data_IF_072783441846
#
_entry.id   IF_072783441846
#
_cell.length_a   1.000
_cell.length_b   1.000
_cell.length_c   1.000
_cell.angle_alpha   90.00
_cell.angle_beta   90.00
_cell.angle_gamma   90.00
#
_symmetry.space_group_name_H-M   'P 1'
#
loop_
_entity.id
_entity.type
_entity.pdbx_description
1 polymer ?
#
# COMPACT_ATOMS: atom_id res chain seq x y z
N UNK A 1 -29.86 -7.91 20.74
CA UNK A 1 -30.12 -7.83 19.84
C UNK A 1 -30.08 -8.90 18.84
N UNK A 2 -30.86 -9.48 18.53
CA UNK A 2 -30.77 -11.04 17.26
C UNK A 2 -29.95 -11.07 16.28
N UNK A 3 -29.04 -12.38 16.74
CA UNK A 3 -27.45 -12.50 15.88
C UNK A 3 -28.06 -12.13 14.27
N UNK A 4 -28.75 -12.64 13.60
CA UNK A 4 -29.03 -12.65 12.34
C UNK A 4 -29.19 -10.85 12.13
N UNK A 5 -29.88 -10.03 12.86
CA UNK A 5 -30.29 -8.55 12.90
C UNK A 5 -29.04 -8.30 12.88
N UNK A 6 -27.85 -8.46 13.90
CA UNK A 6 -27.05 -7.97 14.06
C UNK A 6 -25.93 -8.24 12.65
N UNK A 7 -25.56 -9.31 12.84
CA UNK A 7 -25.00 -9.43 11.11
C UNK A 7 -25.72 -8.77 9.93
N UNK A 8 -26.43 -8.90 9.57
CA UNK A 8 -27.25 -8.14 8.38
C UNK A 8 -26.56 -7.24 8.79
N UNK A 9 -26.88 -5.87 9.80
CA UNK A 9 -26.73 -4.62 10.21
C UNK A 9 -25.28 -4.55 9.77
N UNK A 10 -24.03 -5.08 10.32
CA UNK A 10 -22.90 -5.00 10.49
C UNK A 10 -22.39 -5.31 8.58
N UNK A 11 -22.76 -6.25 8.01
CA UNK A 11 -22.51 -6.58 6.61
C UNK A 11 -23.26 -4.65 5.76
N UNK A 12 -23.96 -4.74 6.15
CA UNK A 12 -25.02 -3.59 5.34
C UNK A 12 -23.91 -2.27 5.79
N UNK A 13 -23.71 -2.03 7.30
CA UNK A 13 -22.45 -0.80 7.45
C UNK A 13 -21.56 -0.88 6.80
N UNK A 14 -20.59 -1.84 6.48
CA UNK A 14 -19.65 -2.35 6.13
C UNK A 14 -19.34 -2.25 4.31
N UNK A 15 -20.79 -2.58 3.84
CA UNK A 15 -20.68 -2.13 2.41
C UNK A 15 -21.45 -0.67 2.10
N UNK A 16 -21.98 -0.09 2.97
CA UNK A 16 -22.46 1.31 2.98
C UNK A 16 -21.12 2.31 2.90
N UNK A 17 -20.09 1.59 4.00
CA UNK A 17 -19.00 2.46 4.53
C UNK A 17 -18.03 2.23 3.30
N UNK A 18 -17.73 1.36 2.33
CA UNK A 18 -16.94 1.22 1.21
C UNK A 18 -17.42 1.54 0.10
N UNK A 19 -18.81 1.38 -0.15
CA UNK A 19 -19.70 1.95 -1.26
C UNK A 19 -19.23 3.42 -1.14
N UNK A 20 -19.15 4.56 -0.20
CA UNK A 20 -18.92 5.37 0.34
C UNK A 20 -17.62 5.85 0.28
N UNK A 21 -16.35 4.98 0.60
CA UNK A 21 -15.10 5.12 0.24
C UNK A 21 -14.19 5.26 -1.18
N UNK A 22 -14.98 4.49 -2.14
CA UNK A 22 -15.01 4.17 -3.49
C UNK A 22 -15.76 5.00 -4.45
N UNK A 23 -16.91 5.53 -3.98
CA UNK A 23 -17.54 6.83 -4.58
C UNK A 23 -17.51 8.05 -4.31
N UNK A 24 -16.90 7.99 -3.00
CA UNK A 24 -16.23 9.80 -2.53
C UNK A 24 -17.59 10.96 -3.31
N UNK A 25 -18.74 10.82 -2.53
CA UNK A 25 -19.58 11.88 -2.48
C UNK A 25 -19.18 13.00 -2.68
N UNK A 26 -19.08 14.17 -3.82
CA UNK A 26 -18.41 15.46 -3.69
C UNK A 26 -17.14 15.05 -2.93
N UNK A 27 -16.48 14.01 -3.08
CA UNK A 27 -15.06 14.63 -2.52
C UNK A 27 -15.04 14.40 -1.26
N UNK A 28 -16.00 14.21 -0.64
CA UNK A 28 -16.34 13.87 1.09
C UNK A 28 -15.11 12.64 1.73
N UNK A 29 -14.48 12.94 2.49
CA UNK A 29 -13.33 11.89 3.47
C UNK A 29 -14.54 10.97 3.73
N UNK A 30 -13.70 10.18 3.68
CA UNK A 30 -14.42 8.28 4.04
C UNK A 30 -14.76 8.55 5.69
N UNK A 31 -14.09 9.23 6.21
CA UNK A 31 -14.31 9.19 7.81
C UNK A 31 -15.77 9.45 7.91
N UNK A 32 -16.40 10.36 6.91
CA UNK A 32 -17.96 10.95 6.72
C UNK A 32 -18.92 9.60 6.87
N UNK A 33 -18.24 8.67 6.45
CA UNK A 33 -19.35 7.40 6.41
C UNK A 33 -19.14 6.53 7.30
N UNK A 34 -17.40 5.95 7.67
CA UNK A 34 -17.29 5.33 9.25
C UNK A 34 -17.71 5.14 10.05
N UNK A 35 -17.84 6.65 10.67
CA UNK A 35 -17.76 7.06 11.61
C UNK A 35 -19.06 7.33 12.38
N UNK A 36 -20.21 7.83 11.36
CA UNK A 36 -21.67 7.17 12.15
C UNK A 36 -21.69 5.99 11.45
N UNK A 37 -21.37 5.01 10.91
CA UNK A 37 -21.63 3.72 10.74
C UNK A 37 -20.85 2.90 11.78
N UNK A 38 -19.86 3.65 12.61
CA UNK A 38 -19.54 2.86 13.65
C UNK A 38 -20.02 2.81 15.27
N UNK A 39 -20.72 4.19 15.36
CA UNK A 39 -21.24 5.05 16.08
C UNK A 39 -22.94 4.20 16.39
N UNK A 40 -23.50 4.11 15.02
CA UNK A 40 -24.66 3.07 14.77
C UNK A 40 -24.61 2.07 15.64
N UNK A 41 -23.23 1.04 14.98
CA UNK A 41 -23.51 -0.46 15.08
C UNK A 41 -23.05 -0.23 16.78
N UNK A 42 -22.22 0.56 17.37
CA UNK A 42 -22.44 1.18 19.27
C UNK A 42 -23.64 0.74 19.54
N UNK A 43 -24.61 1.71 18.81
CA UNK A 43 -25.35 2.72 19.97
C UNK A 43 -26.83 1.36 19.79
N UNK A 44 -26.67 0.52 18.68
CA UNK A 44 -27.82 -0.28 18.67
C UNK A 44 -27.34 -1.95 19.14
N UNK A 45 -26.07 -1.94 19.71
CA UNK A 45 -25.49 -2.98 20.22
C UNK A 45 -25.20 -3.86 19.48
N UNK A 46 -24.93 -4.13 18.22
CA UNK A 46 -23.97 -4.95 17.72
C UNK A 46 -22.94 -5.01 17.33
N UNK A 47 -22.16 -3.71 18.40
CA UNK A 47 -20.62 -3.55 19.49
C UNK A 47 -20.63 -3.57 20.53
N UNK A 48 -20.04 -4.37 21.71
CA UNK A 48 -20.52 -3.65 22.74
C UNK A 48 -19.05 -2.29 22.63
N UNK A 49 -19.52 -1.51 24.17
CA UNK A 49 -18.31 -0.35 23.61
C UNK A 49 -16.71 -0.58 24.61
N UNK A 50 -16.59 -1.78 25.13
CA UNK A 50 -15.46 -2.23 25.35
C UNK A 50 -14.78 -2.84 24.68
N UNK A 51 -15.53 -3.56 23.41
CA UNK A 51 -14.95 -4.34 22.46
C UNK A 51 -13.94 -3.47 21.36
N UNK A 52 -15.26 -2.17 21.18
CA UNK A 52 -15.00 -1.30 20.10
C UNK A 52 -13.83 -0.42 20.82
N UNK A 53 -13.64 0.24 21.98
CA UNK A 53 -11.99 0.37 22.16
C UNK A 53 -11.59 0.21 22.45
N UNK A 54 -11.70 -1.45 22.84
CA UNK A 54 -10.46 -2.40 22.86
C UNK A 54 -9.68 -2.15 21.28
N UNK A 55 -10.57 -2.35 20.15
CA UNK A 55 -9.94 -2.29 18.63
C UNK A 55 -9.34 -0.89 18.56
N UNK A 56 -10.29 0.16 18.83
CA UNK A 56 -9.23 1.36 18.65
C UNK A 56 -8.29 1.42 19.01
N UNK A 57 -7.75 0.93 20.76
CA UNK A 57 -6.13 1.00 21.43
C UNK A 57 -5.45 0.19 20.48
N UNK A 58 -5.90 -1.62 20.29
CA UNK A 58 -4.97 -1.51 19.38
C UNK A 58 -4.45 -0.75 17.98
N UNK A 59 -5.35 -0.43 17.80
CA UNK A 59 -5.00 0.09 15.88
C UNK A 59 -4.37 1.32 16.41
N UNK A 60 -4.61 2.52 17.54
CA UNK A 60 -4.00 3.20 17.36
C UNK A 60 -2.37 3.64 17.18
N UNK A 61 -1.27 2.75 17.72
CA UNK A 61 0.09 2.40 17.47
C UNK A 61 0.16 2.49 15.89
N UNK A 62 -0.51 1.70 15.25
CA UNK A 62 -0.44 1.19 13.69
C UNK A 62 -0.96 2.65 13.11
N UNK A 63 -1.94 3.44 13.05
CA UNK A 63 -2.45 4.72 13.08
C UNK A 63 -1.55 5.45 13.16
N UNK A 64 -1.17 5.69 14.24
CA UNK A 64 0.07 6.89 14.77
C UNK A 64 1.22 6.79 13.71
N UNK A 65 2.38 5.26 13.73
CA UNK A 65 2.97 4.82 13.22
C UNK A 65 2.94 5.50 11.19
N UNK A 66 1.19 4.84 10.76
CA UNK A 66 1.13 5.57 9.56
C UNK A 66 1.47 7.00 9.11
N UNK A 67 0.34 7.90 10.53
CA UNK A 67 0.46 9.85 10.37
C UNK A 67 2.22 10.16 9.97
N UNK A 68 2.80 9.07 10.53
CA UNK A 68 4.18 9.58 10.95
C UNK A 68 4.80 9.48 9.51
N UNK A 69 4.71 8.53 9.08
CA UNK A 69 5.26 7.83 7.57
C UNK A 69 4.60 8.96 6.50
N UNK A 70 3.19 9.01 6.52
CA UNK A 70 2.72 10.20 5.27
C UNK A 70 3.58 11.51 5.50
N UNK A 71 3.74 12.09 7.03
CA UNK A 71 4.51 13.06 6.74
C UNK A 71 6.21 13.09 6.45
N UNK A 72 6.48 11.88 7.09
CA UNK A 72 7.75 11.78 6.21
C UNK A 72 7.94 11.84 4.61
N UNK A 73 6.92 11.01 4.09
CA UNK A 73 6.70 10.88 2.53
C UNK A 73 6.63 12.48 2.02
N UNK A 74 5.58 13.11 2.70
CA UNK A 74 5.34 14.64 2.03
C UNK A 74 6.76 15.63 2.07
N UNK A 75 7.22 15.91 3.54
CA UNK A 75 8.28 16.42 3.74
C UNK A 75 9.62 15.57 2.79
N UNK A 76 9.97 14.66 2.17
CA UNK A 76 10.92 13.87 1.39
C UNK A 76 10.25 14.73 -0.32
N UNK A 77 9.19 14.88 -0.59
CA UNK A 77 8.73 15.48 -1.72
C UNK A 77 8.67 17.19 -1.68
N UNK A 78 8.56 17.46 -0.74
CA UNK A 78 8.71 19.19 -0.28
C UNK A 78 10.00 19.50 -0.75
N UNK A 79 11.06 18.50 -0.30
CA UNK A 79 12.50 18.92 -0.62
C UNK A 79 12.97 17.93 -1.72
N UNK A 80 12.11 17.76 -2.63
CA UNK A 80 12.17 17.28 -4.12
C UNK A 80 13.25 16.15 -4.20
N UNK A 81 12.91 15.21 -3.43
CA UNK A 81 13.02 13.83 -3.44
C UNK A 81 13.14 12.84 -4.86
N UNK A 82 11.89 13.04 -5.26
CA UNK A 82 10.96 12.29 -6.27
C UNK A 82 11.53 13.17 -7.58
N UNK A 83 11.42 14.42 -7.67
CA UNK A 83 12.01 14.92 -8.56
C UNK A 83 13.65 14.60 -9.28
N UNK A 84 14.05 14.78 -8.02
CA UNK A 84 15.67 14.06 -8.32
C UNK A 84 15.96 13.03 -8.91
N UNK A 85 15.17 11.82 -8.00
CA UNK A 85 14.99 10.17 -8.80
C UNK A 85 14.62 10.63 -9.97
N UNK A 86 13.43 10.72 -10.55
CA UNK A 86 12.98 11.35 -12.13
C UNK A 86 14.07 12.13 -12.52
N UNK A 87 14.85 12.93 -12.08
CA UNK A 87 15.71 13.42 -12.93
C UNK A 87 17.14 12.23 -13.38
N UNK A 88 17.67 11.87 -12.18
CA UNK A 88 18.58 10.99 -12.38
C UNK A 88 17.88 9.93 -13.35
N UNK A 89 16.92 8.72 -13.31
CA UNK A 89 16.22 8.17 -14.45
C UNK A 89 16.32 8.54 -15.59
N UNK A 90 15.97 9.66 -15.64
CA UNK A 90 15.79 10.14 -17.42
C UNK A 90 17.28 10.21 -17.58
N UNK A 91 18.27 10.77 -17.32
CA UNK A 91 19.68 11.03 -17.58
C UNK A 91 19.83 9.54 -17.82
N UNK A 92 20.23 8.38 -16.94
CA UNK A 92 20.31 6.96 -16.29
C UNK A 92 19.92 6.59 -17.75
N UNK A 93 18.60 6.35 -18.53
CA UNK A 93 17.85 6.39 -19.46
C UNK A 93 18.46 6.34 -21.08
N UNK A 94 19.20 7.39 -20.91
CA UNK A 94 20.00 7.87 -22.32
C UNK A 94 18.81 8.38 -23.55
N UNK A 95 17.87 8.19 -23.40
CA UNK A 95 16.82 8.35 -24.42
C UNK A 95 16.03 7.11 -24.70
N UNK A 96 16.60 5.92 -24.26
CA UNK A 96 16.13 4.81 -24.72
C UNK A 96 14.86 4.48 -23.74
N UNK A 97 13.71 3.96 -24.58
CA UNK A 97 12.51 4.26 -23.47
C UNK A 97 12.39 3.06 -22.69
N UNK A 98 12.63 1.77 -22.84
CA UNK A 98 12.87 0.50 -22.52
C UNK A 98 13.85 0.67 -21.00
N UNK A 99 14.92 1.40 -21.36
CA UNK A 99 15.51 1.92 -20.13
C UNK A 99 15.02 2.60 -19.14
N UNK A 100 14.22 3.61 -19.80
CA UNK A 100 13.14 4.37 -18.65
C UNK A 100 12.22 3.56 -17.96
N UNK A 101 11.81 2.28 -18.67
CA UNK A 101 10.41 1.53 -17.76
C UNK A 101 11.45 1.35 -16.64
N UNK A 102 13.08 0.10 -16.74
CA UNK A 102 13.72 -0.39 -16.22
C UNK A 102 13.82 0.44 -14.97
N UNK A 103 14.13 1.75 -15.11
CA UNK A 103 14.26 3.10 -13.93
C UNK A 103 13.08 3.35 -13.32
N UNK A 104 12.07 3.35 -13.83
CA UNK A 104 10.79 3.94 -13.60
C UNK A 104 10.26 2.67 -12.83
N UNK A 105 10.63 1.31 -13.06
CA UNK A 105 10.31 0.02 -12.07
C UNK A 105 11.33 0.08 -11.05
N UNK A 106 12.38 -0.02 -11.03
CA UNK A 106 13.17 0.23 -9.54
C UNK A 106 13.18 1.43 -8.78
N UNK A 107 12.79 2.61 -9.33
CA UNK A 107 12.25 3.87 -8.68
C UNK A 107 11.16 3.50 -7.60
N UNK A 108 10.34 3.30 -9.00
CA UNK A 108 8.34 3.67 -8.12
C UNK A 108 8.57 1.78 -6.87
N UNK A 109 9.26 0.81 -7.23
CA UNK A 109 9.44 -0.13 -6.23
C UNK A 109 10.14 0.30 -5.04
N UNK A 110 11.44 0.60 -4.90
CA UNK A 110 11.88 1.65 -3.88
C UNK A 110 10.94 2.35 -3.08
N UNK A 111 10.23 3.40 -4.06
CA UNK A 111 9.82 4.74 -3.27
C UNK A 111 8.53 3.75 -2.41
N UNK A 112 7.91 2.95 -3.05
CA UNK A 112 6.85 1.93 -2.31
C UNK A 112 7.25 1.57 -1.19
N UNK A 113 8.50 0.30 -1.56
CA UNK A 113 8.57 -0.49 -0.55
C UNK A 113 9.23 0.85 0.93
N UNK A 114 9.66 1.99 0.87
CA UNK A 114 10.22 2.78 1.66
C UNK A 114 9.69 3.89 2.41
N UNK A 115 8.92 4.29 1.19
CA UNK A 115 7.68 5.44 1.99
C UNK A 115 6.72 5.06 1.89
N UNK A 116 5.50 5.08 1.01
CA UNK A 116 4.53 3.85 0.66
C UNK A 116 3.68 3.94 -0.59
N UNK A 117 2.41 3.12 -0.53
CA UNK A 117 1.56 3.41 -1.90
C UNK A 117 1.56 4.32 -2.28
N UNK A 118 0.88 5.34 -1.37
CA UNK A 118 0.08 6.10 -1.26
C UNK A 118 0.80 7.79 -2.29
N UNK A 119 2.42 7.85 -1.77
CA UNK A 119 3.55 8.51 -1.71
C UNK A 119 4.04 8.58 -3.48
N UNK A 120 3.81 6.67 -4.16
CA UNK A 120 4.22 6.50 -5.06
C UNK A 120 3.14 7.07 -6.26
N UNK A 121 1.46 6.80 -5.36
CA UNK A 121 0.89 7.07 -6.55
C UNK A 121 0.58 8.92 -7.04
N UNK A 122 0.67 9.07 -5.29
CA UNK A 122 0.16 10.75 -5.57
C UNK A 122 1.20 12.14 -6.00
N UNK A 123 2.63 11.81 -5.63
CA UNK A 123 3.72 12.05 -5.81
C UNK A 123 4.88 11.93 -6.74
N UNK A 124 4.64 10.55 -7.14
CA UNK A 124 6.06 10.09 -8.03
C UNK A 124 5.14 9.89 -9.20
N UNK A 125 4.07 9.89 -9.67
CA UNK A 125 3.07 9.54 -11.07
C UNK A 125 3.49 11.01 -12.00
N UNK A 126 3.09 12.27 -11.31
CA UNK A 126 3.21 13.45 -11.84
C UNK A 126 4.66 13.62 -12.29
N UNK A 127 5.58 13.17 -11.51
CA UNK A 127 7.15 13.09 -11.65
C UNK A 127 7.45 12.42 -13.02
N UNK A 128 6.80 11.14 -13.06
CA UNK A 128 6.86 9.88 -14.34
C UNK A 128 6.65 10.90 -15.23
N UNK A 129 4.98 11.47 -15.82
CA UNK A 129 4.85 12.11 -16.41
C UNK A 129 5.73 12.96 -17.20
N UNK A 130 6.21 13.93 -16.10
CA UNK A 130 6.65 14.84 -16.65
C UNK A 130 8.71 14.35 -16.91
N UNK A 131 9.08 13.27 -16.69
CA UNK A 131 10.28 12.50 -16.96
C UNK A 131 10.31 11.64 -18.46
N UNK A 132 9.17 11.44 -18.29
CA UNK A 132 8.96 10.75 -20.22
C UNK A 132 8.95 11.63 -20.97
N UNK A 133 7.94 12.85 -20.75
CA UNK A 133 7.75 13.78 -21.63
C UNK A 133 9.12 14.80 -22.32
N UNK A 134 9.92 14.45 -20.78
CA UNK A 134 11.71 15.32 -21.54
C UNK A 134 12.36 14.05 -21.94
N UNK A 135 11.71 12.55 -21.87
CA UNK A 135 13.05 11.40 -22.17
C UNK A 135 12.27 11.33 -23.75
N UNK A 136 11.60 12.21 -24.31
CA UNK A 136 10.57 11.98 -25.33
C UNK A 136 10.17 10.33 -25.70
N UNK A 137 9.51 9.65 -24.39
CA UNK A 137 8.78 9.10 -24.70
C UNK A 137 7.57 8.61 -23.88
N UNK A 138 6.85 8.09 -24.73
CA UNK A 138 5.22 7.79 -24.32
C UNK A 138 5.34 7.40 -22.66
N UNK A 139 4.36 8.24 -22.38
CA UNK A 139 3.86 8.06 -20.97
C UNK A 139 2.81 6.64 -20.59
N UNK A 140 2.29 5.91 -21.49
CA UNK A 140 1.42 5.22 -21.47
C UNK A 140 2.34 4.00 -20.39
N UNK A 141 3.16 3.06 -21.18
CA UNK A 141 4.03 2.27 -19.89
C UNK A 141 4.93 2.70 -18.83
N UNK A 142 5.34 3.56 -18.42
CA UNK A 142 6.00 4.14 -17.41
C UNK A 142 4.47 4.70 -16.09
N UNK A 143 3.29 4.72 -16.87
CA UNK A 143 2.28 5.38 -15.55
C UNK A 143 0.98 4.31 -15.21
N UNK A 144 1.34 3.07 -16.26
CA UNK A 144 0.52 1.64 -15.83
C UNK A 144 1.64 0.99 -14.92
N UNK A 145 2.70 1.31 -14.86
CA UNK A 145 4.34 1.30 -13.90
C UNK A 145 4.34 1.24 -12.54
N UNK A 146 3.46 2.47 -12.90
CA UNK A 146 3.45 3.07 -11.22
C UNK A 146 2.15 2.87 -10.47
N UNK A 147 0.82 2.45 -10.88
CA UNK A 147 -0.02 2.02 -10.47
C UNK A 147 -0.27 0.59 -10.30
N UNK A 148 0.50 -0.40 -10.66
CA UNK A 148 1.01 -1.84 -10.81
C UNK A 148 1.68 -1.56 -9.19
N UNK A 149 3.03 -1.10 -9.16
CA UNK A 149 4.01 -0.96 -8.10
C UNK A 149 3.75 -0.21 -6.98
N UNK A 150 2.72 0.32 -7.14
CA UNK A 150 2.11 1.30 -6.02
C UNK A 150 1.61 0.17 -4.48
N UNK A 151 0.98 -1.04 -5.49
CA UNK A 151 0.40 -2.25 -5.51
C UNK A 151 1.61 -3.09 -4.89
N UNK A 152 2.34 -3.76 -5.64
CA UNK A 152 3.56 -4.87 -5.63
C UNK A 152 4.43 -4.37 -5.15
N UNK A 153 4.71 -3.47 -5.02
CA UNK A 153 5.94 -2.45 -4.69
C UNK A 153 6.46 -2.68 -3.31
N UNK A 154 4.39 -2.63 -2.24
CA UNK A 154 4.55 -2.34 -1.00
C UNK A 154 4.84 -3.17 -0.23
N UNK A 155 5.15 -4.77 -0.69
CA UNK A 155 5.19 -6.12 -0.15
C UNK A 155 6.29 -5.92 0.54
N UNK A 156 7.55 -5.14 0.22
CA UNK A 156 8.78 -5.54 1.39
C UNK A 156 9.03 -5.36 2.65
N UNK A 157 8.49 -3.79 3.30
CA UNK A 157 8.46 -3.82 4.12
C UNK A 157 7.11 -3.07 5.02
N UNK A 158 6.72 -3.54 6.11
CA UNK A 158 5.66 -3.07 7.17
C UNK A 158 5.13 -1.66 6.77
N UNK A 159 6.34 -0.77 6.79
CA UNK A 159 5.91 0.87 6.18
C UNK A 159 5.49 1.08 5.25
N UNK A 160 5.41 0.37 4.32
CA UNK A 160 5.22 0.51 3.00
C UNK A 160 3.36 0.72 2.53
N UNK A 161 2.47 0.11 3.48
CA UNK A 161 1.34 -0.05 2.99
C UNK A 161 0.80 -0.47 4.95
N UNK A 162 -0.41 0.83 4.83
CA UNK A 162 -1.54 -0.14 6.24
C UNK A 162 -1.47 -1.43 6.68
N UNK A 163 -2.21 -2.02 5.23
CA UNK A 163 -2.13 -3.27 5.26
C UNK A 163 -0.91 -4.14 5.98
N UNK A 164 -0.30 -3.75 5.07
CA UNK A 164 1.85 -4.21 5.79
C UNK A 164 1.68 -3.94 6.97
N UNK A 165 1.09 -2.76 7.54
CA UNK A 165 1.74 -2.88 9.30
C UNK A 165 0.53 -3.52 10.04
N UNK A 166 -0.20 -3.83 9.57
CA UNK A 166 -1.83 -4.82 10.15
C UNK A 166 -0.73 -6.22 10.31
N UNK A 167 -0.88 -6.85 9.09
CA UNK A 167 -0.07 -7.81 9.21
C UNK A 167 1.24 -8.22 9.39
N UNK A 168 1.82 -7.15 9.82
CA UNK A 168 3.05 -7.10 10.58
C UNK A 168 2.50 -7.22 11.55
N UNK A 169 1.97 -6.81 12.31
CA UNK A 169 1.53 -6.63 13.86
C UNK A 169 1.00 -8.33 14.52
N UNK A 170 0.23 -8.56 13.24
CA UNK A 170 -0.83 -9.92 13.40
C UNK A 170 0.52 -11.02 13.37
N UNK A 171 1.30 -11.19 12.12
CA UNK A 171 2.05 -11.93 11.93
C UNK A 171 3.06 -12.57 13.73
N UNK A 172 3.53 -11.55 14.31
CA UNK A 172 4.60 -11.32 15.68
C UNK A 172 5.57 -10.84 15.20
N UNK A 173 5.96 -11.21 13.92
CA UNK A 173 7.36 -11.18 13.45
C UNK A 173 8.23 -10.14 13.55
N UNK A 174 9.45 -9.81 13.97
CA UNK A 174 10.73 -8.72 13.74
C UNK A 174 10.03 -7.81 12.75
N UNK A 175 10.71 -6.57 12.23
CA UNK A 175 11.18 -5.90 11.19
C UNK A 175 11.44 -6.69 10.11
N UNK A 176 12.82 -7.24 10.95
CA UNK A 176 13.79 -8.05 9.70
C UNK A 176 13.56 -8.77 9.26
N UNK A 177 12.34 -9.73 9.94
CA UNK A 177 12.14 -11.53 9.77
C UNK A 177 11.44 -10.93 9.05
N UNK A 178 9.91 -10.03 9.02
CA UNK A 178 9.16 -9.60 8.22
C UNK A 178 10.33 -9.05 6.70
N UNK A 179 10.84 -8.62 7.00
CA UNK A 179 11.35 -8.39 5.41
C UNK A 179 12.72 -9.09 4.94
N UNK A 180 12.93 -10.14 5.40
CA UNK A 180 13.85 -11.31 5.05
C UNK A 180 12.50 -12.30 4.09
N UNK A 181 11.68 -12.36 5.36
CA UNK A 181 10.72 -13.46 4.48
C UNK A 181 10.09 -12.43 3.28
N UNK A 182 9.79 -11.49 3.25
CA UNK A 182 9.08 -10.92 2.28
C UNK A 182 9.63 -10.37 0.95
N UNK A 183 11.49 -10.44 1.05
CA UNK A 183 12.13 -9.93 -0.15
C UNK A 183 11.86 -10.81 -0.93
N UNK A 184 12.13 -11.45 -1.19
CA UNK A 184 11.95 -12.78 -2.43
C UNK A 184 10.72 -12.56 -3.07
N UNK A 185 9.66 -12.52 -2.33
CA UNK A 185 8.45 -12.29 -2.58
C UNK A 185 7.88 -11.31 -3.05
N UNK A 186 8.56 -10.11 -3.06
CA UNK A 186 8.45 -9.20 -3.86
C UNK A 186 9.32 -8.89 -4.69
N UNK A 187 11.01 -9.13 -5.19
CA UNK A 187 11.61 -9.66 -5.85
C UNK A 187 10.96 -10.28 -7.00
N UNK A 188 10.31 -11.16 -7.14
CA UNK A 188 9.35 -12.11 -8.07
C UNK A 188 8.53 -11.50 -8.38
N UNK A 189 7.54 -10.78 -7.65
CA UNK A 189 6.85 -9.93 -7.93
C UNK A 189 6.87 -8.70 -8.91
N UNK A 190 7.91 -7.69 -8.69
CA UNK A 190 8.47 -6.83 -9.20
C UNK A 190 9.33 -7.16 -10.79
N UNK A 191 9.83 -8.69 -10.49
CA UNK A 191 10.32 -8.95 -11.83
C UNK A 191 9.23 -9.73 -12.71
N UNK A 192 8.14 -10.28 -12.40
CA UNK A 192 7.41 -10.80 -13.48
C UNK A 192 6.92 -9.85 -13.85
N UNK A 193 6.44 -8.61 -13.35
CA UNK A 193 5.42 -7.57 -13.82
C UNK A 193 6.32 -6.94 -14.85
N UNK A 194 7.86 -6.27 -14.49
CA UNK A 194 8.37 -5.97 -15.38
C UNK A 194 8.55 -6.78 -16.63
N UNK A 195 8.80 -7.91 -16.89
CA UNK A 195 8.97 -8.93 -17.84
C UNK A 195 8.02 -8.50 -18.71
N UNK A 196 6.45 -8.92 -18.03
CA UNK A 196 5.28 -8.59 -18.15
C UNK A 196 4.62 -7.34 -19.13
N UNK A 197 5.31 -6.27 -18.60
CA UNK A 197 5.13 -4.77 -19.00
C UNK A 197 6.25 -4.88 -20.12
N UNK A 198 7.41 -4.50 -20.44
CA UNK A 198 8.15 -5.21 -20.94
C UNK A 198 7.61 -5.37 -22.53
N UNK A 199 6.77 -6.85 -22.93
CA UNK A 199 6.35 -7.33 -23.53
C UNK A 199 5.34 -6.97 -24.01
N UNK A 200 4.15 -6.59 -23.30
CA UNK A 200 3.03 -5.66 -23.45
C UNK A 200 3.37 -4.72 -24.04
N UNK A 201 3.67 -3.76 -23.78
CA UNK A 201 4.07 -2.58 -24.69
C UNK A 201 5.69 -2.56 -25.29
N UNK A 202 5.64 -3.71 -25.78
CA UNK A 202 7.05 -3.49 -26.53
C UNK A 202 6.97 -2.55 -27.88
N UNK A 203 5.69 -2.31 -28.88
CA UNK A 203 5.15 -1.40 -29.69
C UNK A 203 5.59 0.15 -28.93
N UNK A 204 5.14 0.46 -27.78
CA UNK A 204 5.45 2.03 -27.42
C UNK A 204 6.59 2.01 -26.76
N UNK A 205 7.30 1.32 -26.69
CA UNK A 205 8.94 1.44 -25.94
C UNK A 205 9.82 1.12 -27.45
N UNK A 206 9.32 0.57 -28.41
CA UNK A 206 9.74 0.94 -29.89
C UNK A 206 9.87 2.38 -30.31
N UNK A 207 9.23 2.87 -29.66
CA UNK A 207 8.76 4.45 -30.88
C UNK A 207 9.67 5.79 -29.36
N UNK A 208 10.45 6.56 -29.95
CA UNK A 208 10.27 7.89 -30.02
C UNK A 208 9.75 8.98 -30.43
N UNK A 209 9.37 9.59 -29.01
CA UNK A 209 8.63 10.75 -30.20
C UNK A 209 9.02 11.98 -30.05
N UNK A 210 9.97 11.98 -29.15
CA UNK A 210 11.19 13.46 -29.86
C UNK A 210 12.37 13.18 -29.12
N UNK A 211 13.67 13.88 -29.68
CA UNK A 211 14.67 13.89 -28.91
C UNK A 211 14.68 14.37 -27.37
N UNK A 212 15.26 13.57 -26.65
CA UNK A 212 15.46 14.13 -25.20
C UNK A 212 15.87 15.46 -24.96
N UNK A 213 15.45 16.05 -24.24
CA UNK A 213 15.88 17.45 -23.57
C UNK A 213 16.80 17.26 -23.20
N UNK A 214 18.07 18.42 -22.95
CA UNK A 214 19.43 18.56 -21.89
C UNK A 214 18.53 19.02 -21.04
N UNK A 215 18.99 18.00 -19.77
CA UNK A 215 18.58 17.99 -18.24
C UNK A 215 20.07 18.61 -17.34
N UNK A 216 19.55 19.96 -16.83
CA UNK A 216 20.55 20.39 -15.55
C UNK A 216 20.31 19.45 -14.67
N UNK A 217 21.85 18.98 -13.96
CA UNK A 217 22.47 17.80 -12.95
C UNK A 217 21.28 18.17 -11.80
N UNK A 218 20.39 17.17 -11.35
CA UNK A 218 19.22 17.66 -10.47
C UNK A 218 20.22 18.01 -9.03
N UNK A 219 19.47 18.86 -8.24
CA UNK A 219 20.00 19.25 -6.69
C UNK A 219 19.20 17.93 -5.95
N UNK A 220 20.47 17.05 -5.52
CA UNK A 220 20.06 15.43 -4.88
C UNK A 220 19.47 16.13 -3.06
N UNK A 221 18.73 15.75 -3.10
CA UNK A 221 18.41 15.96 -1.28
C UNK A 221 19.56 15.35 -0.71
N UNK A 222 20.62 15.29 -0.47
CA UNK A 222 21.37 14.59 0.66
C UNK A 222 20.70 14.56 2.11
N UNK A 223 20.39 15.61 2.71
CA UNK A 223 19.96 15.14 4.14
C UNK A 223 18.81 14.71 4.33
N UNK A 224 18.00 14.85 3.46
CA UNK A 224 16.77 13.61 3.21
C UNK A 224 17.02 12.87 3.22
N UNK A 225 18.25 12.13 2.05
CA UNK A 225 18.17 10.83 2.23
C UNK A 225 18.95 10.52 3.34
N UNK A 226 19.75 11.25 3.77
CA UNK A 226 20.63 10.86 5.18
C UNK A 226 19.46 10.42 6.44
N UNK A 227 18.79 11.08 6.46
CA UNK A 227 17.54 11.09 7.43
C UNK A 227 17.06 9.64 6.73
N UNK A 228 16.16 10.09 6.37
CA UNK A 228 15.15 8.22 5.53
C UNK A 228 16.16 7.16 5.38
N UNK A 229 17.51 7.33 4.99
CA UNK A 229 18.44 6.28 5.73
C UNK A 229 18.16 5.54 7.01
N UNK A 230 18.46 7.02 8.16
CA UNK A 230 18.69 6.48 9.18
C UNK A 230 17.27 6.08 10.06
N UNK A 231 16.38 6.45 9.29
CA UNK A 231 14.86 5.97 9.68
C UNK A 231 15.00 4.50 9.52
N UNK A 232 15.08 4.29 8.13
CA UNK A 232 15.13 2.52 7.61
C UNK A 232 16.11 1.85 8.82
N UNK A 233 17.19 2.71 8.98
CA UNK A 233 18.08 1.56 10.43
C UNK A 233 17.11 1.52 11.45
N UNK A 234 16.99 2.45 11.76
CA UNK A 234 16.10 3.01 12.93
C UNK A 234 14.63 2.00 13.36
N UNK A 235 14.08 1.79 12.08
CA UNK A 235 13.24 0.41 12.43
C UNK A 235 13.76 -1.15 12.31
N UNK A 236 14.72 -1.02 11.56
CA UNK A 236 16.01 -2.41 12.03
C UNK A 236 16.20 -2.72 13.64
N UNK A 237 16.76 -1.48 14.01
CA UNK A 237 17.33 -1.01 15.32
C UNK A 237 16.06 -1.31 16.86
N UNK A 238 15.45 -0.44 15.95
CA UNK A 238 13.64 -0.60 17.06
C UNK A 238 13.39 -1.90 17.26
N UNK A 239 13.12 -2.65 16.35
CA UNK A 239 12.54 -3.36 15.99
C UNK A 239 13.42 -4.63 16.85
N UNK A 240 14.70 -4.59 16.82
CA UNK A 240 15.68 -5.61 17.33
C UNK A 240 15.64 -5.70 18.83
N UNK A 241 15.94 -4.01 18.95
CA UNK A 241 15.37 -4.07 20.57
C UNK A 241 14.08 -4.18 21.48
N UNK A 242 13.00 -4.69 20.66
CA UNK A 242 11.52 -4.87 21.29
C UNK A 242 11.20 -3.64 21.42
N UNK A 243 11.46 -2.42 20.81
CA UNK A 243 10.62 -1.32 20.72
C UNK A 243 9.85 -0.81 19.43
N UNK A 244 8.95 -0.32 19.73
CA UNK A 244 8.01 -0.05 18.41
C UNK A 244 8.75 1.22 17.09
N UNK A 245 8.98 0.30 16.08
CA UNK A 245 9.14 1.03 15.00
C UNK A 245 8.50 2.51 14.53
N UNK A 246 7.57 2.69 14.86
CA UNK A 246 7.09 4.20 15.33
C UNK A 246 7.71 5.23 15.97
N UNK A 247 8.20 5.35 16.49
CA UNK A 247 9.34 5.63 17.39
C UNK A 247 10.40 6.05 16.28
N UNK A 248 10.99 5.18 15.19
CA UNK A 248 11.98 5.78 14.43
C UNK A 248 11.42 6.74 13.42
N UNK A 249 10.15 6.16 12.85
CA UNK A 249 9.49 7.23 11.77
C UNK A 249 8.87 7.75 12.47
N UNK A 250 8.90 8.56 13.84
CA UNK A 250 8.60 9.91 14.40
C UNK A 250 9.73 11.04 14.27
N UNK A 251 11.07 9.92 14.60
CA UNK A 251 12.09 10.72 14.85
C UNK A 251 12.45 11.37 13.69
N UNK A 252 12.61 10.74 12.58
CA UNK A 252 12.74 11.02 10.93
C UNK A 252 11.41 12.13 10.24
N UNK A 253 10.37 11.96 10.89
CA UNK A 253 9.42 12.99 10.83
C UNK A 253 9.42 14.48 11.55
N UNK A 254 10.13 14.12 12.69
CA UNK A 254 10.43 15.29 13.16
C UNK A 254 11.55 16.07 13.16
N UNK A 255 12.59 14.93 12.75
CA UNK A 255 13.88 15.74 12.35
C UNK A 255 13.63 16.65 10.29
N UNK A 256 13.05 15.96 9.79
CA UNK A 256 12.46 16.74 8.73
C UNK A 256 11.94 17.72 8.80
N UNK A 257 10.69 17.87 9.66
CA UNK A 257 9.77 18.89 10.19
C UNK A 257 10.40 19.97 10.82
N UNK A 258 10.97 19.72 11.88
CA UNK A 258 11.80 20.78 12.29
C UNK A 258 12.83 21.82 11.16
N UNK A 259 13.21 21.55 10.43
CA UNK A 259 14.25 21.83 9.26
C UNK A 259 13.38 22.69 8.28
N UNK A 260 12.07 21.94 8.11
CA UNK A 260 11.44 22.31 6.92
C UNK A 260 10.58 24.04 8.08
N UNK A 261 10.78 23.58 9.29
CA UNK A 261 9.62 24.63 9.48
C UNK A 261 11.12 25.79 9.99
N UNK A 262 12.00 25.47 10.46
CA UNK A 262 12.84 26.36 10.45
C UNK A 262 13.55 27.08 8.95
N UNK A 263 13.51 26.67 8.41
CA UNK A 263 13.58 26.87 6.82
C UNK A 263 12.48 27.75 6.21
N UNK A 264 10.94 28.11 7.21
CA UNK A 264 9.72 28.28 6.45
C UNK A 264 9.10 27.48 5.22
N UNK A 265 9.93 26.84 4.94
CA UNK A 265 9.26 25.76 3.73
C UNK A 265 7.73 24.87 4.07
N UNK A 266 7.96 24.81 5.19
CA UNK A 266 6.32 24.00 5.85
C UNK A 266 5.88 25.08 7.09
N UNK A 267 4.18 24.32 6.95
CA UNK A 267 3.72 25.20 8.55
C UNK A 267 3.37 23.82 9.15
N UNK A 268 3.04 24.31 10.67
CA UNK A 268 2.65 23.30 11.49
C UNK A 268 0.96 22.52 10.88
N UNK A 269 -0.05 23.75 10.55
CA UNK A 269 -1.04 23.36 9.85
C UNK A 269 -0.80 22.23 8.64
N UNK A 270 0.09 22.27 7.99
CA UNK A 270 1.03 21.61 6.49
C UNK A 270 0.91 20.39 7.04
N UNK A 271 1.70 19.76 8.54
CA UNK A 271 2.02 18.84 8.88
C UNK A 271 1.16 18.01 9.25
N UNK A 272 0.47 18.76 10.44
CA UNK A 272 -0.97 18.17 10.56
C UNK A 272 -1.54 17.76 9.37
N UNK A 273 -2.15 18.18 8.56
CA UNK A 273 -2.56 18.23 6.78
C UNK A 273 -2.04 16.76 6.69
N UNK A 274 -0.65 16.70 6.40
CA UNK A 274 -0.09 15.54 5.81
C UNK A 274 -0.15 14.47 6.33
N UNK A 275 -0.35 14.29 7.57
CA UNK A 275 -0.61 13.32 8.61
C UNK A 275 -1.68 12.56 8.09
N UNK A 276 -2.55 13.29 7.77
CA UNK A 276 -3.99 12.40 7.15
C UNK A 276 -4.76 12.06 8.52
N UNK A 277 -5.01 13.42 9.25
CA UNK A 277 -5.60 12.96 10.80
C UNK A 277 -7.50 12.70 10.02
N UNK A 278 -7.99 12.76 8.88
CA UNK A 278 -9.17 11.97 8.70
C UNK A 278 -9.12 10.51 8.01
N UNK A 279 -8.07 10.51 7.45
CA UNK A 279 -8.00 8.93 7.05
C UNK A 279 -7.25 8.12 8.16
N UNK A 280 -6.48 8.63 9.27
CA UNK A 280 -6.67 8.32 10.35
C UNK A 280 -7.85 7.61 11.55
N UNK A 281 -8.50 8.73 11.49
CA UNK A 281 -10.20 8.52 11.79
C UNK A 281 -10.88 7.46 11.48
N UNK A 282 -10.96 8.00 9.96
CA UNK A 282 -11.41 6.88 8.88
C UNK A 282 -10.90 5.02 9.57
N UNK A 283 -9.63 5.09 9.61
CA UNK A 283 -9.18 3.64 9.41
C UNK A 283 -9.57 2.76 10.92
N UNK A 284 -9.67 3.79 12.07
CA UNK A 284 -9.92 3.53 13.58
C UNK A 284 -11.45 3.32 13.48
N UNK A 285 -12.58 3.32 12.67
CA UNK A 285 -13.97 3.66 12.28
C UNK A 285 -14.31 2.47 11.89
N UNK A 286 -13.14 2.23 10.40
CA UNK A 286 -13.71 0.97 10.37
C UNK A 286 -13.36 -0.10 10.52
N UNK A 287 -12.07 -0.18 11.50
CA UNK A 287 -11.48 -1.43 12.54
C UNK A 287 -12.71 -1.58 13.59
N UNK A 288 -13.35 -0.59 13.76
CA UNK A 288 -14.53 -1.21 15.08
C UNK A 288 -15.69 -1.59 13.65
N UNK A 289 -16.15 -1.14 12.69
CA UNK A 289 -17.39 -1.32 11.50
C UNK A 289 -16.69 -3.30 11.50
N UNK A 290 -15.51 -3.43 10.90
CA UNK A 290 -15.18 -4.96 10.46
C UNK A 290 -15.55 -5.66 11.77
N UNK A 291 -14.87 -5.23 13.45
CA UNK A 291 -15.31 -6.21 14.52
C UNK A 291 -16.35 -6.65 14.31
N UNK A 292 -17.54 -5.94 14.15
CA UNK A 292 -18.87 -5.63 14.18
C UNK A 292 -19.32 -6.96 13.07
N UNK A 293 -18.84 -6.90 12.24
CA UNK A 293 -19.00 -7.76 11.10
C UNK A 293 -18.23 -9.82 11.90
N UNK A 294 -16.98 -9.52 11.91
CA UNK A 294 -16.45 -10.77 12.63
C UNK A 294 -17.04 -11.29 13.60
N UNK A 295 -17.07 -10.60 14.44
CA UNK A 295 -18.30 -11.12 16.04
C UNK A 295 -19.35 -11.65 15.61
N UNK A 296 -20.05 -11.30 14.72
CA UNK A 296 -21.15 -11.23 14.54
C UNK A 296 -21.73 -12.42 13.40
N UNK A 297 -20.60 -13.03 13.23
CA UNK A 297 -20.62 -14.48 11.82
C UNK A 297 -19.96 -14.65 11.20
N UNK A 298 -18.89 -13.67 10.42
CA UNK A 298 -17.52 -13.69 9.53
C UNK A 298 -16.41 -15.02 10.24
N UNK A 299 -16.83 -15.12 11.60
CA UNK A 299 -15.72 -15.99 12.17
C UNK A 299 -16.35 -17.42 12.03
N UNK A 300 -17.12 -17.69 12.26
CA UNK A 300 -18.28 -18.97 11.82
C UNK A 300 -17.42 -19.30 10.34
N UNK A 301 -18.04 -18.32 9.31
CA UNK A 301 -17.85 -18.68 7.94
C UNK A 301 -16.53 -18.68 7.71
N UNK A 302 -15.82 -18.27 7.81
CA UNK A 302 -14.31 -18.33 7.53
C UNK A 302 -13.51 -19.72 8.09
N UNK A 303 -14.11 -20.25 8.98
CA UNK A 303 -13.85 -21.75 9.49
C UNK A 303 -14.00 -22.74 8.44
N UNK A 304 -14.71 -21.99 7.58
CA UNK A 304 -15.13 -23.29 6.47
C UNK A 304 -14.51 -23.08 5.14
N UNK A 305 -13.91 -21.37 5.08
CA UNK A 305 -13.65 -21.29 3.51
C UNK A 305 -12.35 -20.72 3.68
N UNK A 306 -11.24 -20.91 4.84
CA UNK A 306 -9.90 -20.59 5.21
C UNK A 306 -9.47 -22.02 5.28
N UNK A 307 -8.85 -22.10 4.39
CA UNK A 307 -7.57 -23.74 4.32
C UNK A 307 -6.88 -23.97 5.40
N UNK A 308 -6.96 -24.91 6.18
CA UNK A 308 -6.34 -25.40 7.74
C UNK A 308 -4.48 -25.38 6.90
N UNK A 309 -4.16 -25.07 7.83
CA UNK A 309 -2.79 -25.31 7.67
C UNK A 309 -1.45 -24.12 6.85
N UNK A 310 -0.45 -24.68 7.07
CA UNK A 310 0.65 -23.83 6.83
C UNK A 310 1.37 -24.77 5.28
N UNK A 311 0.91 -25.30 4.96
CA UNK A 311 1.42 -25.77 3.15
C UNK A 311 1.09 -25.02 2.49
N UNK A 312 2.27 -25.35 1.36
CA UNK A 312 1.83 -24.57 0.13
C UNK A 312 0.84 -24.18 -0.42
N UNK A 313 -0.43 -25.24 -0.38
CA UNK A 313 -1.87 -25.61 -1.02
C UNK A 313 -2.69 -24.65 -0.50
N UNK A 314 -2.37 -24.71 1.13
CA UNK A 314 -3.48 -23.59 1.92
C UNK A 314 -2.95 -22.57 1.74
N UNK A 315 -1.80 -21.97 1.82
CA UNK A 315 -1.36 -20.58 1.57
C UNK A 315 -1.76 -20.10 -0.04
N UNK A 316 -1.51 -20.75 -1.10
CA UNK A 316 -2.06 -20.44 -2.26
C UNK A 316 -3.71 -19.99 -2.04
N UNK A 317 -4.68 -21.28 -1.32
CA UNK A 317 -5.50 -20.66 -0.99
C UNK A 317 -6.27 -19.40 -0.03
N UNK A 318 -5.19 -19.13 0.32
CA UNK A 318 -5.48 -17.94 1.36
C UNK A 318 -5.06 -16.80 0.88
N UNK A 319 -3.84 -16.98 -0.44
CA UNK A 319 -3.61 -15.91 -1.11
C UNK A 319 -4.81 -15.67 -2.22
N UNK A 320 -5.26 -16.35 -2.70
CA UNK A 320 -6.15 -16.37 -4.19
C UNK A 320 -7.57 -15.98 -3.12
N UNK A 321 -8.05 -16.12 -2.32
CA UNK A 321 -8.89 -15.58 -1.50
C UNK A 321 -8.68 -14.55 -1.07
N UNK A 322 -7.68 -13.91 -0.42
CA UNK A 322 -7.17 -12.56 -0.29
C UNK A 322 -7.44 -11.71 -1.40
N UNK A 323 -7.07 -12.03 -2.54
CA UNK A 323 -7.07 -11.23 -3.80
C UNK A 323 -8.06 -11.09 -4.43
N UNK A 324 -9.31 -12.10 -4.34
CA UNK A 324 -10.32 -12.00 -4.50
C UNK A 324 -11.21 -11.13 -3.80
N UNK A 325 -11.49 -11.34 -2.66
CA UNK A 325 -12.00 -10.41 -1.37
C UNK A 325 -11.09 -9.01 -1.74
N UNK A 326 -9.84 -8.78 -1.91
CA UNK A 326 -9.40 -7.05 -2.25
C UNK A 326 -10.21 -6.47 -3.37
N UNK A 327 -10.46 -7.18 -4.83
CA UNK A 327 -11.08 -6.91 -5.41
C UNK A 327 -12.82 -6.68 -5.43
N UNK A 328 -13.43 -6.77 -4.44
CA UNK A 328 -14.62 -7.35 -3.58
C UNK A 328 -15.47 -6.04 -2.86
N UNK A 329 -14.13 -6.15 -1.90
CA UNK A 329 -14.42 -4.91 -0.98
C UNK A 329 -13.46 -4.01 -0.53
N UNK A 330 -12.11 -4.03 -1.25
CA UNK A 330 -11.19 -3.25 -1.50
C UNK A 330 -9.92 -4.10 -0.23
N UNK A 331 -8.74 -3.55 -0.77
CA UNK A 331 -7.68 -4.20 0.54
C UNK A 331 -7.53 -4.07 1.71
N UNK A 332 -8.02 -2.85 2.69
CA UNK A 332 -8.02 -2.72 3.42
C UNK A 332 -8.84 -3.27 4.16
N UNK A 333 -10.46 -3.51 4.18
CA UNK A 333 -11.35 -4.37 4.38
C UNK A 333 -11.23 -5.59 4.60
N UNK A 334 -10.39 -6.05 3.40
CA UNK A 334 -10.17 -7.39 3.22
C UNK A 334 -9.20 -7.73 4.28
N UNK A 335 -7.82 -7.23 4.38
CA UNK A 335 -7.07 -7.46 5.48
C UNK A 335 -7.81 -7.58 6.81
N UNK A 336 -8.58 -6.16 7.21
CA UNK A 336 -8.85 -6.36 8.25
C UNK A 336 -9.82 -7.61 8.56
N UNK A 337 -10.61 -7.93 8.10
CA UNK A 337 -11.59 -9.32 8.22
C UNK A 337 -10.59 -10.27 7.62
N UNK A 338 -9.98 -10.26 6.96
CA UNK A 338 -9.20 -11.81 7.11
C UNK A 338 -7.98 -11.74 7.80
N UNK A 339 -7.21 -10.84 8.87
CA UNK A 339 -6.21 -11.79 9.71
C UNK A 339 -6.81 -12.01 10.60
N UNK A 340 -7.67 -11.90 11.45
CA UNK A 340 -8.00 -12.00 13.14
C UNK A 340 -7.80 -13.98 12.50
N UNK A 341 -8.24 -14.12 11.34
CA UNK A 341 -8.65 -15.62 10.94
C UNK A 341 -7.17 -16.14 10.55
N UNK A 342 -6.35 -15.66 10.16
CA UNK A 342 -5.48 -15.90 9.55
C UNK A 342 -4.54 -15.92 10.81
N UNK A 343 -4.74 -15.34 11.71
CA UNK A 343 -3.85 -15.35 12.68
C UNK A 343 -3.35 -16.55 13.84
N UNK A 344 -4.60 -17.37 13.71
CA UNK A 344 -4.53 -18.51 14.84
C UNK A 344 -3.45 -19.71 13.97
N UNK A 345 -3.35 -19.58 12.25
CA UNK A 345 -2.51 -20.27 11.43
C UNK A 345 -0.86 -19.75 11.78
N UNK A 346 -0.93 -18.70 12.43
CA UNK A 346 0.55 -18.14 12.39
C UNK A 346 1.26 -17.25 11.59
N UNK A 347 2.33 -16.79 11.51
CA UNK A 347 2.96 -16.21 10.47
C UNK A 347 2.60 -16.25 8.66
N UNK A 348 3.00 -17.01 8.65
CA UNK A 348 2.41 -18.26 7.33
C UNK A 348 1.30 -18.03 6.55
N UNK A 349 0.19 -18.21 7.02
CA UNK A 349 -1.46 -17.81 6.93
C UNK A 349 -1.67 -16.16 6.55
N UNK A 350 -0.96 -15.53 7.79
CA UNK A 350 -1.34 -13.74 7.81
C UNK A 350 -0.41 -13.29 6.36
N UNK A 351 0.76 -13.67 5.93
CA UNK A 351 1.72 -13.29 5.19
C UNK A 351 0.97 -13.21 4.16
N UNK A 352 0.36 -14.85 3.77
CA UNK A 352 -0.25 -15.03 2.76
C UNK A 352 -0.95 -14.33 2.05
N UNK A 353 -2.28 -13.80 3.49
CA UNK A 353 -2.89 -12.81 2.94
C UNK A 353 -2.82 -11.56 2.95
N UNK A 354 -1.54 -11.46 3.46
CA UNK A 354 -1.08 -9.98 2.76
C UNK A 354 -0.41 -9.81 1.07
N UNK A 355 0.03 -10.90 0.69
CA UNK A 355 0.73 -11.03 -0.85
C UNK A 355 -0.58 -11.00 -1.57
N UNK A 356 -2.01 -11.63 -1.13
CA UNK A 356 -3.48 -11.81 -1.49
C UNK A 356 -3.50 -9.81 -1.93
N UNK A 357 -3.83 -9.28 -0.59
CA UNK A 357 -4.64 -8.09 -0.45
C UNK A 357 -3.66 -6.79 -1.24
N UNK A 358 -2.69 -7.21 -1.41
CA UNK A 358 -1.10 -6.24 -2.40
C UNK A 358 -1.40 -6.63 -3.61
N UNK A 359 -1.21 -7.77 -3.99
CA UNK A 359 -1.12 -8.51 -5.66
C UNK A 359 -2.24 -8.05 -6.00
N UNK A 360 -3.54 -8.23 -5.31
CA UNK A 360 -4.91 -8.89 -5.96
C UNK A 360 -5.64 -7.76 -6.41
N UNK A 361 -5.43 -6.41 -5.97
CA UNK A 361 -5.58 -4.76 -6.34
C UNK A 361 -5.51 -4.67 -8.02
N UNK A 362 -4.17 -5.50 -8.43
CA UNK A 362 -3.40 -4.94 -9.36
C UNK A 362 -4.73 -5.29 -10.63
N UNK A 363 -5.81 -6.29 -10.55
CA UNK A 363 -6.94 -6.96 -11.42
C UNK A 363 -7.67 -5.71 -11.41
N UNK A 364 -8.29 -4.64 -10.54
CA UNK A 364 -9.69 -3.80 -10.87
C UNK A 364 -8.88 -2.69 -10.27
N UNK A 365 -9.84 -1.37 -10.80
CA UNK A 365 -9.51 0.25 -10.00
C UNK A 365 -10.32 -0.11 -8.52
N UNK A 366 -11.17 -0.84 -8.26
CA UNK A 366 -11.90 -0.81 -7.05
C UNK A 366 -11.23 -2.03 -5.84
N UNK A 367 -9.65 -2.37 -6.54
CA UNK A 367 -9.08 -3.66 -5.15
C UNK A 367 -8.45 -2.47 -4.40
N UNK A 368 -8.06 -1.46 -4.66
CA UNK A 368 -7.32 -0.52 -3.70
C UNK A 368 -7.55 1.09 -4.02
N UNK A 369 -7.53 1.71 -2.98
CA UNK A 369 -7.73 3.10 -2.52
C UNK A 369 -6.78 3.95 -3.81
N UNK A 370 -5.56 3.46 -3.23
CA UNK A 370 -4.23 3.64 -3.85
C UNK A 370 -4.78 3.93 -5.54
N UNK A 371 -5.15 2.57 -6.46
CA UNK A 371 -5.51 3.01 -7.96
C UNK A 371 -6.37 3.92 -8.35
N UNK A 372 -7.51 4.38 -7.77
CA UNK A 372 -8.22 4.58 -7.81
C UNK A 372 -8.02 6.56 -7.23
N UNK A 373 -7.23 6.96 -6.74
CA UNK A 373 -6.47 7.91 -6.76
C UNK A 373 -5.37 8.12 -7.72
N UNK A 374 -4.79 7.01 -8.15
CA UNK A 374 -3.76 6.87 -9.28
C UNK A 374 -4.69 7.82 -10.70
N UNK A 375 -5.71 6.94 -10.82
CA UNK A 375 -6.57 7.42 -11.78
C UNK A 375 -7.17 8.97 -11.64
N UNK A 376 -7.10 9.68 -10.42
CA UNK A 376 -7.44 11.13 -10.47
C UNK A 376 -6.34 12.18 -10.52
N UNK A 377 -5.38 11.27 -9.96
CA UNK A 377 -3.91 12.41 -10.51
C UNK A 377 -3.62 12.08 -11.74
N UNK A 378 -3.94 11.26 -12.64
CA UNK A 378 -4.20 11.05 -13.91
C UNK A 378 -5.23 12.04 -14.91
N UNK A 379 -6.01 12.41 -14.50
CA UNK A 379 -7.25 12.91 -14.92
C UNK A 379 -7.22 14.61 -14.78
N UNK A 380 -6.57 14.80 -13.16
CA UNK A 380 -6.05 16.07 -12.89
C UNK A 380 -4.88 17.02 -14.13
N UNK A 381 -4.00 15.46 -14.35
CA UNK A 381 -3.23 16.12 -15.67
C UNK A 381 -3.57 15.79 -17.10
N UNK A 382 -4.72 15.70 -17.09
CA UNK A 382 -5.42 15.59 -18.68
C UNK A 382 -5.27 14.36 -19.43
N UNK A 383 -4.52 13.00 -18.37
CA UNK A 383 -4.04 11.75 -18.86
C UNK A 383 -5.39 11.07 -18.18
N UNK A 384 -5.97 10.01 -19.05
CA UNK A 384 -6.95 9.05 -19.36
C UNK A 384 -6.45 7.67 -19.24
N UNK A 385 -7.18 7.04 -18.05
CA UNK A 385 -6.14 5.19 -18.14
C UNK A 385 -7.31 4.37 -18.55
N UNK A 386 -7.15 3.55 -19.95
CA UNK A 386 -8.10 2.41 -19.92
C UNK A 386 -8.38 1.41 -18.94
N UNK A 387 -9.11 0.90 -18.81
CA UNK A 387 -9.92 -0.11 -17.81
C UNK A 387 -9.51 -1.22 -18.56
N UNK A 388 -9.82 -1.22 -19.48
CA UNK A 388 -9.26 -2.50 -20.11
C UNK A 388 -7.84 -2.68 -20.48
N UNK A 389 -7.23 -1.81 -20.71
CA UNK A 389 -5.75 -1.71 -20.57
C UNK A 389 -5.21 -2.36 -19.18
N UNK A 390 -5.57 -1.89 -18.10
CA UNK A 390 -5.68 -2.06 -16.44
C UNK A 390 -5.65 -3.78 -16.28
N UNK A 391 -7.33 -3.98 -16.27
CA UNK A 391 -7.59 -4.98 -16.14
C UNK A 391 -6.39 -6.06 -17.13
N UNK A 392 -6.72 -6.08 -18.61
CA UNK A 392 -5.60 -7.05 -19.16
C UNK A 392 -4.02 -6.99 -18.77
N UNK A 393 -3.61 -5.82 -18.23
CA UNK A 393 -2.04 -6.00 -17.42
C UNK A 393 -2.26 -7.16 -15.92
N UNK A 394 -3.19 -6.64 -15.54
CA UNK A 394 -3.77 -7.30 -14.14
C UNK A 394 -3.80 -9.25 -14.52
N UNK A 395 -4.69 -9.47 -15.56
CA UNK A 395 -4.93 -10.29 -15.98
C UNK A 395 -3.15 -11.26 -16.27
N UNK A 396 -2.28 -10.46 -16.69
CA UNK A 396 -1.19 -11.36 -17.31
C UNK A 396 -0.03 -11.35 -15.92
N UNK A 397 -0.54 -10.29 -14.90
CA UNK A 397 0.34 -10.14 -13.68
C UNK A 397 0.09 -10.98 -12.23
N UNK A 398 -1.24 -10.83 -12.36
CA UNK A 398 -1.31 -10.90 -10.50
C UNK A 398 -1.08 -12.68 -10.66
N UNK A 399 -1.91 -13.25 -11.55
CA UNK A 399 -1.82 -14.76 -11.49
C UNK A 399 -0.33 -15.35 -11.03
N UNK A 400 0.44 -14.91 -11.79
CA UNK A 400 1.84 -15.24 -11.88
C UNK A 400 2.60 -14.61 -10.48
N UNK A 401 2.74 -13.67 -10.34
CA UNK A 401 2.95 -13.00 -9.29
C UNK A 401 2.45 -13.87 -7.82
N UNK A 402 1.39 -13.72 -7.88
CA UNK A 402 0.78 -14.67 -6.55
C UNK A 402 1.40 -15.63 -6.47
N UNK A 403 1.28 -16.43 -7.56
CA UNK A 403 1.61 -17.68 -7.43
C UNK A 403 3.64 -17.86 -7.08
N UNK A 404 3.95 -17.38 -7.66
CA UNK A 404 5.18 -17.31 -7.49
C UNK A 404 5.67 -16.78 -5.57
N UNK A 405 4.88 -15.72 -5.57
CA UNK A 405 5.28 -14.88 -3.95
C UNK A 405 4.68 -15.36 -3.03
N UNK A 406 3.90 -16.25 -3.28
CA UNK A 406 3.51 -17.42 -2.08
C UNK A 406 4.38 -18.79 -2.21
N UNK A 407 5.04 -19.03 -3.18
CA UNK A 407 5.69 -19.98 -3.46
C UNK A 407 6.85 -19.93 -2.90
N UNK A 408 7.53 -18.71 -2.89
CA UNK A 408 8.50 -17.78 -2.24
C UNK A 408 8.68 -17.65 -0.54
N UNK A 409 7.38 -17.09 -0.71
CA UNK A 409 7.12 -17.10 1.18
C UNK A 409 7.08 -18.34 1.89
N UNK A 410 6.38 -19.51 1.18
CA UNK A 410 6.08 -20.96 1.78
C UNK A 410 8.05 -21.52 1.97
N UNK A 411 8.61 -20.89 0.69
CA UNK A 411 9.95 -21.82 0.77
C UNK A 411 10.77 -20.72 1.90
N UNK A 412 10.75 -19.50 1.97
CA UNK A 412 11.49 -18.42 2.78
C UNK A 412 10.64 -19.16 4.54
N UNK A 413 9.74 -19.54 4.97
CA UNK A 413 9.51 -19.99 5.94
C UNK A 413 9.95 -21.47 6.57
N UNK A 414 9.93 -22.46 5.88
CA UNK A 414 10.57 -23.52 5.43
C UNK A 414 12.07 -23.66 5.96
N UNK A 415 13.09 -22.25 5.32
CA UNK A 415 14.38 -22.09 5.70
C UNK A 415 14.51 -21.98 6.73
N UNK A 416 13.74 -20.49 7.42
CA UNK A 416 13.54 -19.87 8.64
C UNK A 416 13.44 -20.31 9.98
N UNK A 417 12.81 -21.72 9.47
CA UNK A 417 12.28 -22.55 10.54
C UNK A 417 11.16 -21.76 11.22
N UNK A 418 9.66 -21.96 10.74
CA UNK A 418 8.62 -21.37 10.59
C UNK A 418 8.10 -20.85 12.23
#
# INVERSE_FOLDING_TARGET
>A
MNSAVAETLSVAALLATLGFAVLRPRGWPEAAAAVPAAGLLIAVGAVDPAPAWHEVRELLPVVGFLAAVLVLAELCADDGLFTAAGDAVARACRGEPQRLLAGVFAVAALVTAVLSLDATVVLLTPVIIATAARAGAKARPHLYATAHLANSGSLLLPVSNLTNLLAFTAAGVSFTRFAALMALPWLLSVGIEYAVFRRYFAADLAVREHPPEANEPPSVPVFTLVVLGLTLIGFAVTSLGGVNPAWAALAGALVLGVRALRRRRATVRGLVAAAGPLFCLFVLALGVVVKAVVDNGLSDAADHVLPDGDGLIALLGVAALSAVLANLINNLPAVLALLPLAETGGAGPVLAVLIGVNLGPNLTYAGSLATLLWRRVLHDHGTDASLRTFTRLGLLTVPPTLIASTVALWAGLRVTGG
#
